data_IF_227692100889
#
_entry.id   IF_227692100889
#
_cell.length_a   1.000
_cell.length_b   1.000
_cell.length_c   1.000
_cell.angle_alpha   90.00
_cell.angle_beta   90.00
_cell.angle_gamma   90.00
#
_symmetry.space_group_name_H-M   'P 1'
#
loop_
_entity.id
_entity.type
_entity.pdbx_description
1 polymer ?
#
# COMPACT_ATOMS: atom_id res chain seq x y z
N UNK A 1 28.13 26.15 -42.76
CA UNK A 1 27.64 26.77 -41.63
C UNK A 1 26.06 26.04 -41.86
N UNK A 2 26.08 24.88 -41.48
CA UNK A 2 24.61 24.04 -41.24
C UNK A 2 23.86 24.35 -40.32
N UNK A 3 22.47 25.10 -39.88
CA UNK A 3 22.19 24.77 -39.15
C UNK A 3 21.08 23.53 -38.86
N UNK A 4 21.35 22.26 -37.76
CA UNK A 4 20.90 20.99 -37.37
C UNK A 4 19.54 21.94 -36.64
N UNK A 5 18.50 21.92 -37.56
CA UNK A 5 17.06 22.12 -36.34
C UNK A 5 16.92 20.87 -35.65
N UNK A 6 17.29 20.95 -34.40
CA UNK A 6 17.05 20.05 -33.57
C UNK A 6 15.88 19.40 -33.73
N UNK A 7 15.05 17.88 -34.42
CA UNK A 7 13.95 17.91 -33.87
C UNK A 7 13.31 17.16 -32.46
N UNK A 8 12.53 18.33 -31.93
CA UNK A 8 11.85 18.44 -30.99
C UNK A 8 11.54 16.95 -30.60
N UNK A 9 11.58 15.76 -29.88
CA UNK A 9 10.93 14.77 -29.77
C UNK A 9 9.55 14.81 -29.23
N UNK A 10 8.67 14.22 -30.21
CA UNK A 10 6.68 14.57 -29.54
C UNK A 10 6.62 13.31 -29.45
N UNK A 11 5.95 13.02 -28.27
CA UNK A 11 4.97 11.92 -27.80
C UNK A 11 3.78 12.15 -27.67
N UNK A 12 3.28 11.33 -28.90
CA UNK A 12 1.30 11.07 -28.73
C UNK A 12 1.14 10.38 -26.98
N UNK A 13 0.08 11.07 -26.70
CA UNK A 13 -0.43 10.75 -25.41
C UNK A 13 -2.15 10.65 -25.71
N UNK A 14 -2.37 10.09 -24.91
CA UNK A 14 -4.19 9.96 -24.97
C UNK A 14 -4.86 10.67 -23.48
N UNK A 15 -5.69 12.09 -23.42
CA UNK A 15 -6.26 12.22 -23.40
C UNK A 15 -7.46 11.68 -22.85
N UNK A 16 -8.26 11.67 -21.61
CA UNK A 16 -8.99 10.91 -20.79
C UNK A 16 -9.85 10.97 -19.75
N UNK A 17 -11.24 11.63 -19.81
CA UNK A 17 -12.10 12.79 -19.06
C UNK A 17 -13.15 11.49 -18.69
N UNK A 18 -12.90 11.91 -17.47
CA UNK A 18 -13.81 10.73 -16.48
C UNK A 18 -14.51 12.14 -15.59
N UNK A 19 -16.01 11.53 -15.41
CA UNK A 19 -17.02 12.54 -14.95
C UNK A 19 -17.07 11.47 -13.53
N UNK A 20 -16.79 12.15 -12.25
CA UNK A 20 -17.56 11.68 -10.85
C UNK A 20 -18.31 12.78 -10.50
N UNK A 21 -19.81 12.13 -10.31
CA UNK A 21 -20.30 13.60 -9.50
C UNK A 21 -20.29 14.67 -9.88
N UNK A 22 -20.15 15.87 -9.86
CA UNK A 22 -20.39 17.14 -10.16
C UNK A 22 -18.78 17.63 -11.17
N UNK A 23 -17.98 16.78 -10.72
CA UNK A 23 -16.24 16.75 -11.00
C UNK A 23 -15.76 16.43 -12.56
N UNK A 24 -15.15 16.90 -13.38
CA UNK A 24 -14.71 15.95 -14.18
C UNK A 24 -12.94 16.07 -13.91
N UNK A 25 -12.42 15.03 -14.07
CA UNK A 25 -11.16 14.56 -14.03
C UNK A 25 -10.55 14.32 -15.52
N UNK A 26 -9.80 14.36 -15.53
CA UNK A 26 -8.64 14.39 -16.21
C UNK A 26 -6.99 13.59 -16.44
N UNK A 27 -6.94 12.85 -17.41
CA UNK A 27 -6.00 11.76 -16.96
C UNK A 27 -4.91 12.05 -18.80
N UNK A 28 -3.88 11.74 -18.17
CA UNK A 28 -2.97 11.49 -19.23
C UNK A 28 -2.48 10.19 -19.84
N UNK A 29 -2.15 9.16 -20.81
CA UNK A 29 -1.67 8.34 -21.02
C UNK A 29 -1.24 7.68 -22.34
N UNK A 30 0.10 6.91 -22.44
CA UNK A 30 0.87 6.83 -23.25
C UNK A 30 -0.14 5.27 -23.94
N UNK A 31 -1.05 4.76 -23.16
CA UNK A 31 -1.61 4.03 -23.85
C UNK A 31 -2.97 4.56 -24.83
N UNK A 32 -2.70 4.38 -26.22
CA UNK A 32 -3.21 5.00 -26.92
C UNK A 32 -4.66 3.64 -27.11
N UNK A 33 -4.58 2.67 -27.37
CA UNK A 33 -6.23 2.17 -27.70
C UNK A 33 -6.54 2.12 -26.29
N UNK A 34 -8.61 2.25 -26.84
CA UNK A 34 -9.13 2.72 -25.40
C UNK A 34 -9.57 1.12 -25.00
N UNK A 35 -9.60 0.14 -26.11
CA UNK A 35 -9.35 -1.72 -25.77
C UNK A 35 -8.80 -2.05 -24.63
N UNK A 36 -7.01 -1.57 -24.63
CA UNK A 36 -6.07 -2.07 -24.01
C UNK A 36 -6.18 -1.46 -22.53
N UNK A 37 -6.63 -0.21 -22.19
CA UNK A 37 -7.04 0.47 -21.12
C UNK A 37 -8.04 1.22 -21.24
N UNK A 38 -9.49 1.02 -20.68
CA UNK A 38 -10.52 1.57 -20.45
C UNK A 38 -10.42 2.65 -20.06
N UNK A 39 -11.73 3.89 -20.19
CA UNK A 39 -11.25 5.16 -18.93
C UNK A 39 -11.43 4.81 -17.82
N UNK A 40 -12.67 4.01 -17.36
CA UNK A 40 -12.60 3.12 -16.23
C UNK A 40 -11.76 2.52 -15.11
N UNK A 41 -11.11 1.90 -15.81
CA UNK A 41 -9.84 1.32 -15.47
C UNK A 41 -8.67 2.27 -15.17
N UNK A 42 -8.63 3.41 -15.89
CA UNK A 42 -7.31 4.78 -15.58
C UNK A 42 -7.93 4.92 -14.30
N UNK A 43 -9.03 5.84 -14.58
CA UNK A 43 -9.68 6.57 -13.02
C UNK A 43 -9.89 5.47 -12.03
N UNK A 44 -9.85 4.08 -11.95
CA UNK A 44 -9.16 3.24 -10.46
C UNK A 44 -8.25 2.96 -10.16
N UNK A 45 -7.09 3.16 -11.38
CA UNK A 45 -5.57 2.79 -10.98
C UNK A 45 -5.49 4.21 -10.54
N UNK A 46 -5.75 5.10 -11.06
CA UNK A 46 -5.37 6.71 -10.68
C UNK A 46 -5.48 6.97 -8.91
N UNK A 47 -7.41 6.10 -8.55
CA UNK A 47 -7.35 6.42 -7.46
C UNK A 47 -6.69 5.85 -6.62
N UNK A 48 -6.38 4.63 -6.73
CA UNK A 48 -5.55 3.82 -5.67
C UNK A 48 -3.79 4.19 -5.56
N UNK A 49 -3.35 5.23 -6.58
CA UNK A 49 -2.38 5.88 -6.10
C UNK A 49 -2.00 6.13 -4.76
N UNK A 50 -3.28 6.49 -4.23
CA UNK A 50 -3.00 6.89 -2.70
C UNK A 50 -2.24 5.95 -1.58
N UNK A 51 -2.47 5.03 -2.37
CA UNK A 51 -2.16 3.67 -1.39
C UNK A 51 -0.46 3.62 -1.07
N UNK A 52 0.23 4.07 -2.15
CA UNK A 52 1.60 4.34 -2.66
C UNK A 52 1.88 5.78 -1.17
N UNK A 53 1.00 6.24 -0.94
CA UNK A 53 0.90 7.78 0.05
C UNK A 53 0.75 6.83 1.39
N UNK A 54 0.13 6.48 1.53
CA UNK A 54 -0.35 5.71 2.69
C UNK A 54 0.51 4.46 3.22
N UNK A 55 1.67 3.49 2.48
CA UNK A 55 2.23 2.92 2.59
C UNK A 55 3.60 3.78 2.71
N UNK A 56 3.73 4.74 1.93
CA UNK A 56 5.11 5.42 2.62
C UNK A 56 4.91 6.26 3.93
N UNK A 57 3.74 7.01 4.25
CA UNK A 57 3.10 7.20 5.85
C UNK A 57 3.46 6.10 6.56
N UNK A 58 3.33 4.69 6.19
CA UNK A 58 3.03 3.57 7.17
C UNK A 58 4.42 3.48 7.64
N UNK A 59 5.45 3.20 6.55
CA UNK A 59 6.94 3.04 6.70
C UNK A 59 7.50 3.74 7.37
N UNK A 60 7.30 5.33 6.95
CA UNK A 60 8.16 6.52 7.83
C UNK A 60 7.33 6.33 9.27
N UNK A 61 6.76 6.42 9.72
CA UNK A 61 5.84 7.01 11.02
C UNK A 61 5.38 5.78 11.78
N UNK A 62 5.06 4.96 11.09
CA UNK A 62 4.89 3.90 12.17
C UNK A 62 5.48 2.43 12.26
N UNK A 63 7.00 2.36 11.05
CA UNK A 63 8.06 1.45 11.19
C UNK A 63 9.24 2.03 11.49
N UNK A 64 9.27 3.43 11.43
CA UNK A 64 10.48 4.20 11.80
C UNK A 64 11.67 4.63 11.16
N UNK A 65 11.26 4.25 9.38
CA UNK A 65 12.02 4.75 8.47
C UNK A 65 12.28 6.00 8.30
N UNK A 66 11.61 6.91 9.13
CA UNK A 66 11.62 8.59 9.00
C UNK A 66 13.24 8.36 10.57
N UNK A 67 13.73 7.88 10.67
CA UNK A 67 14.42 8.37 11.39
C UNK A 67 16.17 7.28 11.35
N UNK A 68 17.57 7.52 10.68
CA UNK A 68 18.21 6.28 10.58
C UNK A 68 19.04 6.07 11.43
N UNK A 69 19.18 4.97 12.15
CA UNK A 69 19.72 4.77 13.24
C UNK A 69 21.49 4.42 12.75
N UNK A 70 21.87 4.75 11.96
CA UNK A 70 23.28 4.95 11.19
C UNK A 70 23.63 5.73 10.05
N UNK A 71 24.85 6.22 10.17
CA UNK A 71 25.50 6.94 8.96
C UNK A 71 26.32 6.10 7.78
N UNK A 72 26.00 5.03 8.28
CA UNK A 72 26.63 3.81 7.19
C UNK A 72 25.67 4.16 6.22
N UNK A 73 26.26 3.62 4.92
CA UNK A 73 25.16 3.49 3.77
C UNK A 73 25.27 2.24 3.68
N UNK A 74 25.86 0.87 4.05
CA UNK A 74 25.36 -0.27 4.35
C UNK A 74 24.18 -0.35 5.08
N UNK A 75 24.36 0.51 6.41
CA UNK A 75 23.57 0.12 7.29
C UNK A 75 21.93 1.01 7.03
N UNK A 76 22.34 2.25 6.03
CA UNK A 76 21.06 2.94 5.52
C UNK A 76 20.11 1.82 5.07
N UNK A 77 20.90 1.29 3.89
CA UNK A 77 20.74 -0.03 3.13
C UNK A 77 19.50 -0.84 3.16
N UNK A 78 20.22 -1.32 4.76
CA UNK A 78 19.37 -2.52 5.14
C UNK A 78 18.26 -2.06 6.09
N UNK A 79 18.54 -0.86 7.03
CA UNK A 79 16.89 -0.37 7.34
C UNK A 79 16.19 0.33 6.43
N UNK A 80 16.33 0.24 5.41
CA UNK A 80 15.60 0.80 4.26
C UNK A 80 14.95 -0.37 3.71
N UNK A 81 15.49 -1.70 3.30
CA UNK A 81 14.86 -2.75 2.45
C UNK A 81 14.37 -3.73 3.94
N UNK A 82 15.17 -3.98 5.04
CA UNK A 82 14.23 -4.28 5.96
C UNK A 82 12.85 -4.17 6.90
N UNK A 83 12.77 -2.27 6.27
CA UNK A 83 11.77 -1.83 6.59
C UNK A 83 10.42 -2.13 5.88
N UNK A 84 10.79 -2.05 4.22
CA UNK A 84 9.59 -2.18 3.66
C UNK A 84 9.91 -3.91 2.98
N UNK A 85 10.37 -4.97 3.40
CA UNK A 85 10.23 -6.24 3.85
C UNK A 85 9.36 -6.81 4.91
N UNK A 86 9.52 -5.70 5.69
CA UNK A 86 8.53 -5.90 7.28
C UNK A 86 7.03 -5.25 6.84
N UNK A 87 7.21 -4.31 6.04
CA UNK A 87 5.87 -3.63 5.48
C UNK A 87 5.04 -4.95 4.66
N UNK A 88 6.04 -5.44 3.37
CA UNK A 88 4.98 -6.52 2.98
C UNK A 88 4.80 -7.54 3.87
N UNK A 89 5.23 -8.07 4.63
CA UNK A 89 4.98 -9.19 5.14
C UNK A 89 3.41 -8.52 6.57
N UNK A 90 3.33 -7.18 6.92
CA UNK A 90 2.52 -6.52 7.42
C UNK A 90 1.40 -6.53 6.96
N UNK A 91 1.48 -6.71 5.34
CA UNK A 91 0.12 -6.72 4.41
C UNK A 91 -0.19 -7.51 3.84
N UNK A 92 0.78 -8.85 3.89
CA UNK A 92 0.45 -10.12 3.50
C UNK A 92 -0.43 -10.76 4.83
N UNK A 93 0.03 -10.24 6.24
CA UNK A 93 -0.84 -10.57 7.39
C UNK A 93 -1.84 -9.91 7.22
N UNK A 94 -2.51 -8.77 6.90
CA UNK A 94 -3.42 -7.94 7.10
C UNK A 94 -4.75 -8.62 5.68
N UNK A 95 -3.92 -9.13 4.72
CA UNK A 95 -4.82 -9.83 3.66
C UNK A 95 -4.93 -11.24 4.22
N UNK A 96 -4.18 -12.27 4.39
CA UNK A 96 -4.81 -13.60 5.00
C UNK A 96 -5.97 -13.30 6.25
N UNK A 97 -5.60 -12.16 7.01
CA UNK A 97 -6.61 -11.48 8.49
C UNK A 97 -8.30 -11.07 7.69
N UNK A 98 -8.03 -10.67 6.36
CA UNK A 98 -9.16 -10.04 5.83
C UNK A 98 -10.07 -11.57 5.41
N UNK A 99 -9.26 -12.38 4.64
CA UNK A 99 -9.53 -13.79 3.56
C UNK A 99 -10.53 -14.10 5.16
N UNK A 100 -9.78 -14.60 6.25
CA UNK A 100 -10.02 -15.19 7.09
C UNK A 100 -11.63 -14.68 7.59
N UNK A 101 -11.90 -13.31 7.88
CA UNK A 101 -13.01 -12.56 8.24
C UNK A 101 -13.63 -12.37 7.11
N UNK A 102 -13.81 -12.72 5.90
CA UNK A 102 -14.45 -12.81 4.44
C UNK A 102 -14.66 -10.83 4.47
N UNK A 103 -13.92 -10.35 4.48
CA UNK A 103 -13.84 -8.62 4.42
C UNK A 103 -13.01 -8.35 3.19
N UNK A 104 -12.84 -6.81 3.15
CA UNK A 104 -12.15 -6.22 2.22
C UNK A 104 -10.60 -5.94 2.69
N UNK A 105 -10.03 -5.84 2.54
CA UNK A 105 -8.62 -5.70 2.93
C UNK A 105 -8.39 -4.29 3.79
N UNK A 106 -8.82 -3.12 3.14
CA UNK A 106 -9.53 -1.96 3.47
C UNK A 106 -9.82 -1.89 4.42
N UNK A 107 -10.61 -2.69 5.31
CA UNK A 107 -11.25 -2.62 6.58
C UNK A 107 -10.45 -3.00 7.36
N UNK A 108 -9.23 -3.45 7.13
CA UNK A 108 -7.95 -3.88 8.29
C UNK A 108 -7.23 -3.03 8.31
N UNK A 109 -6.93 -2.83 9.69
CA UNK A 109 -5.84 -1.86 10.37
C UNK A 109 -4.34 -2.33 10.28
N UNK A 110 -3.39 -2.02 9.57
CA UNK A 110 -2.49 -2.68 9.76
C UNK A 110 -1.73 -2.16 11.16
N UNK A 111 -1.76 -0.72 11.22
CA UNK A 111 -1.32 -0.64 12.15
C UNK A 111 -1.93 -0.99 13.87
N UNK A 112 -3.32 -1.62 13.76
CA UNK A 112 -3.74 -2.86 14.88
C UNK A 112 -3.18 -3.94 14.69
N UNK A 113 -2.53 -4.41 13.50
CA UNK A 113 -1.55 -5.37 13.59
C UNK A 113 -0.67 -5.57 13.92
N UNK A 114 0.26 -4.68 13.81
CA UNK A 114 1.60 -3.98 14.27
C UNK A 114 1.62 -4.30 15.63
N UNK A 115 0.74 -3.34 16.37
CA UNK A 115 0.89 -2.78 17.38
C UNK A 115 0.37 -4.19 18.41
N UNK A 116 -0.67 -5.09 17.60
CA UNK A 116 -0.97 -6.54 18.14
C UNK A 116 0.50 -7.76 18.09
N UNK A 117 1.47 -7.39 17.33
CA UNK A 117 2.24 -8.39 17.49
C UNK A 117 3.30 -8.52 18.79
N UNK A 118 2.96 -7.91 19.91
CA UNK A 118 3.68 -8.05 20.99
C UNK A 118 3.05 -8.96 21.62
N UNK A 119 1.31 -8.30 21.69
CA UNK A 119 0.54 -9.31 22.23
C UNK A 119 0.72 -10.57 21.53
N UNK A 120 0.72 -10.79 20.90
CA UNK A 120 0.04 -12.27 19.89
C UNK A 120 1.70 -13.00 20.72
N UNK A 121 2.94 -12.31 20.43
CA UNK A 121 4.32 -13.25 21.00
C UNK A 121 4.20 -13.21 22.07
N UNK A 122 3.94 -12.56 23.37
CA UNK A 122 3.63 -13.14 24.48
C UNK A 122 2.26 -14.09 25.07
N UNK A 123 1.16 -13.73 23.97
CA UNK A 123 0.12 -14.93 23.92
C UNK A 123 1.34 -16.31 23.29
N UNK A 124 1.46 -16.39 22.72
CA UNK A 124 2.40 -17.42 21.70
C UNK A 124 3.48 -18.04 22.86
N UNK A 125 4.35 -17.43 23.47
CA UNK A 125 4.87 -17.83 24.49
C UNK A 125 4.04 -18.52 25.51
N UNK A 126 2.98 -18.17 25.93
CA UNK A 126 2.14 -18.74 26.92
C UNK A 126 1.15 -20.16 26.24
N UNK A 127 1.48 -20.27 25.31
CA UNK A 127 0.77 -21.61 24.25
C UNK A 127 -0.81 -21.47 24.30
N UNK A 128 -1.13 -19.87 24.52
CA UNK A 128 -2.42 -19.57 24.07
C UNK A 128 -2.85 -19.09 23.01
N UNK A 129 -1.83 -18.69 21.97
CA UNK A 129 -2.47 -18.98 20.58
C UNK A 129 -0.75 -19.63 20.08
N UNK A 130 -0.46 -19.53 18.92
CA UNK A 130 -0.25 -20.58 17.18
C UNK A 130 -0.21 -19.89 16.18
N UNK A 131 -1.16 -19.77 15.44
CA UNK A 131 -1.57 -18.89 14.27
C UNK A 131 -1.83 -17.23 14.24
N UNK A 132 -1.12 -16.52 14.02
CA UNK A 132 -0.86 -15.12 13.40
C UNK A 132 -2.40 -14.70 13.43
N UNK A 133 -2.85 -15.27 11.81
CA UNK A 133 -4.06 -14.97 11.64
C UNK A 133 -5.28 -15.66 12.15
N UNK A 134 -5.67 -16.18 12.87
CA UNK A 134 -6.38 -17.01 13.62
C UNK A 134 -6.87 -15.94 15.04
N UNK A 135 -5.48 -15.86 15.65
CA UNK A 135 -5.34 -14.51 16.55
C UNK A 135 -5.78 -13.44 16.50
N UNK A 136 -5.81 -12.65 15.21
CA UNK A 136 -5.58 -11.52 14.69
C UNK A 136 -8.05 -11.31 14.20
N UNK A 137 -7.68 -12.37 13.71
CA UNK A 137 -8.96 -12.29 13.32
C UNK A 137 -10.19 -12.88 14.59
N UNK A 138 -9.17 -13.62 15.62
CA UNK A 138 -10.35 -13.77 16.69
C UNK A 138 -10.67 -12.51 17.44
N UNK A 139 -9.57 -11.87 17.90
CA UNK A 139 -9.50 -9.86 18.55
C UNK A 139 -10.54 -9.73 17.89
N UNK A 140 -10.24 -9.08 16.53
CA UNK A 140 -11.60 -8.28 15.88
C UNK A 140 -13.15 -8.69 16.08
N UNK A 141 -13.45 -9.88 15.92
CA UNK A 141 -14.75 -10.45 16.36
C UNK A 141 -15.09 -10.14 17.84
N UNK A 142 -14.39 -10.38 19.02
CA UNK A 142 -14.44 -9.60 19.84
C UNK A 142 -15.01 -8.20 19.96
N UNK A 143 -14.32 -7.42 19.92
CA UNK A 143 -14.90 -5.92 19.38
C UNK A 143 -15.81 -5.19 19.06
N UNK A 144 -16.50 -5.80 17.61
CA UNK A 144 -17.70 -6.12 17.44
C UNK A 144 -18.53 -6.58 18.64
N UNK A 145 -18.60 -7.18 19.15
CA UNK A 145 -19.53 -7.53 20.34
C UNK A 145 -19.90 -6.57 21.23
N UNK A 146 -19.16 -5.52 21.56
CA UNK A 146 -19.65 -4.33 22.54
C UNK A 146 -19.84 -2.64 21.72
N UNK A 147 -20.39 -3.03 20.52
CA UNK A 147 -21.04 -2.13 19.98
C UNK A 147 -23.00 -2.46 19.82
#
# INVERSE_FOLDING_TARGET
MGSGTAKTPFITLRLIEVRSGKTWHCYLTSVLEPQVLPPYVVADLYRRRWRIEEAFNTVKRLLGLSYLWTGSLNGIQLQIWGTWIFYAILVDLGDAVADQLSLAIDSISLEMIYRGLYHFYVARQKGKATDPIEYFAAKRKSRFRYC
#
